data_IF_824066099276
#
_entry.id   IF_824066099276
#
_cell.length_a   1.000
_cell.length_b   1.000
_cell.length_c   1.000
_cell.angle_alpha   90.00
_cell.angle_beta   90.00
_cell.angle_gamma   90.00
#
_symmetry.space_group_name_H-M   'P 1'
#
loop_
_entity.id
_entity.type
_entity.pdbx_description
1 polymer ?
#
# COMPACT_ATOMS: atom_id res chain seq x y z
N UNK A 1 7.36 1.73 7.02
CA UNK A 1 7.94 0.43 8.22
C UNK A 1 8.51 1.09 9.99
N UNK A 2 9.43 2.19 8.94
CA UNK A 2 10.08 3.46 10.52
C UNK A 2 9.44 3.94 11.13
N UNK A 3 7.98 4.51 10.59
CA UNK A 3 7.29 5.17 11.23
C UNK A 3 6.23 4.26 11.76
N UNK A 4 6.25 3.34 12.07
CA UNK A 4 5.61 1.97 12.83
C UNK A 4 6.84 1.95 13.67
N UNK A 5 7.74 1.40 13.89
CA UNK A 5 9.32 1.10 14.63
C UNK A 5 9.09 2.30 15.40
N UNK A 6 9.13 3.73 15.41
CA UNK A 6 9.28 4.24 16.50
C UNK A 6 8.45 4.37 17.76
N UNK A 7 6.96 4.21 17.18
CA UNK A 7 5.86 4.21 17.89
C UNK A 7 6.14 3.04 18.64
N UNK A 8 6.70 1.56 18.06
CA UNK A 8 6.81 0.52 19.03
C UNK A 8 7.50 0.35 19.97
N UNK A 9 8.77 0.94 19.05
CA UNK A 9 10.07 0.83 20.34
C UNK A 9 9.82 1.99 21.89
N UNK A 10 8.90 2.61 21.54
CA UNK A 10 8.81 3.95 22.32
C UNK A 10 8.13 3.70 23.75
N UNK A 11 7.28 2.47 23.00
CA UNK A 11 5.63 1.74 23.98
C UNK A 11 6.48 1.10 24.81
N UNK A 12 7.27 0.30 24.09
CA UNK A 12 8.05 -0.72 24.81
C UNK A 12 8.54 -0.78 25.81
N UNK A 13 9.69 0.50 25.33
CA UNK A 13 10.55 0.90 26.45
C UNK A 13 10.01 1.69 27.75
N UNK A 14 8.50 2.28 27.52
CA UNK A 14 7.54 3.30 28.50
C UNK A 14 7.37 1.76 29.80
N UNK A 15 6.26 0.89 28.94
CA UNK A 15 5.84 -0.10 29.72
C UNK A 15 6.57 -1.14 30.17
N UNK A 16 7.77 -1.07 29.87
CA UNK A 16 9.05 -2.21 30.80
C UNK A 16 9.43 -1.26 31.82
N UNK A 17 9.70 0.00 31.59
CA UNK A 17 10.13 0.73 32.61
C UNK A 17 9.22 1.32 33.61
N UNK A 18 8.10 1.71 33.35
CA UNK A 18 7.24 2.34 33.94
C UNK A 18 6.12 1.65 33.80
N UNK A 19 5.49 0.44 34.39
CA UNK A 19 4.01 0.12 33.96
C UNK A 19 3.16 0.15 35.01
N UNK A 20 2.93 1.01 35.96
CA UNK A 20 2.13 1.94 36.63
C UNK A 20 1.75 3.34 36.38
N UNK A 21 3.18 3.42 35.79
CA UNK A 21 2.56 5.27 35.44
C UNK A 21 2.00 5.89 34.25
N UNK A 22 1.44 6.94 33.94
CA UNK A 22 0.42 7.67 33.17
C UNK A 22 1.17 7.80 31.95
N UNK A 23 0.56 7.36 30.61
CA UNK A 23 1.46 7.79 29.45
C UNK A 23 1.89 8.68 29.43
N UNK A 24 3.48 9.37 28.72
CA UNK A 24 3.62 10.53 28.63
C UNK A 24 2.94 11.09 27.50
N UNK A 25 2.35 12.04 27.55
CA UNK A 25 2.01 13.03 26.42
C UNK A 25 2.16 13.59 24.99
N UNK A 26 4.12 13.63 25.05
CA UNK A 26 4.82 13.48 24.33
C UNK A 26 5.10 12.48 23.53
N UNK A 27 5.10 11.10 24.12
CA UNK A 27 5.37 10.22 23.29
C UNK A 27 3.60 9.87 22.74
N UNK A 28 2.25 10.86 22.88
CA UNK A 28 1.28 10.49 21.99
C UNK A 28 1.26 11.28 20.81
N UNK A 29 1.94 12.53 21.10
CA UNK A 29 1.83 13.62 19.59
C UNK A 29 2.98 13.26 18.58
N UNK A 30 3.81 11.76 19.59
CA UNK A 30 4.97 11.06 18.03
C UNK A 30 4.21 10.37 17.43
N UNK A 31 3.13 9.48 18.14
CA UNK A 31 2.08 8.66 17.53
C UNK A 31 1.25 9.14 16.61
N UNK A 32 0.99 10.22 16.69
CA UNK A 32 0.01 11.13 15.98
C UNK A 32 0.93 11.49 14.44
N UNK A 33 1.95 11.83 15.04
CA UNK A 33 2.91 12.55 13.61
C UNK A 33 2.70 10.93 13.07
N UNK A 34 3.45 9.92 13.29
CA UNK A 34 3.65 8.80 13.12
C UNK A 34 2.46 8.07 11.92
N UNK A 35 1.21 8.13 12.36
CA UNK A 35 0.02 7.93 12.11
C UNK A 35 -0.42 8.60 11.03
N UNK A 36 -0.50 10.11 10.78
CA UNK A 36 -0.56 11.21 10.13
C UNK A 36 0.13 10.93 8.56
N UNK A 37 1.66 10.36 9.25
CA UNK A 37 2.25 10.32 7.97
C UNK A 37 1.89 9.00 7.17
N UNK A 38 1.89 7.77 7.86
CA UNK A 38 1.12 6.82 6.99
C UNK A 38 -0.05 6.60 5.98
N UNK A 39 -1.15 7.52 7.16
CA UNK A 39 -2.62 7.75 6.81
C UNK A 39 -2.44 8.51 5.34
N UNK A 40 -1.15 9.11 5.20
CA UNK A 40 -1.51 9.95 3.90
C UNK A 40 -0.22 9.35 2.77
N UNK A 41 0.97 7.84 2.88
CA UNK A 41 1.36 7.30 2.01
C UNK A 41 0.91 5.77 1.77
N UNK A 42 0.42 5.70 3.16
CA UNK A 42 0.02 3.88 3.31
C UNK A 42 -0.94 3.69 4.64
N UNK A 43 -2.41 4.26 4.52
CA UNK A 43 -3.23 3.90 5.79
C UNK A 43 -3.34 2.55 6.42
N UNK A 44 -2.75 1.18 5.78
CA UNK A 44 -2.82 0.47 5.86
C UNK A 44 -1.69 -0.04 6.98
N UNK A 45 -0.93 0.60 7.01
CA UNK A 45 0.60 0.80 8.28
C UNK A 45 -0.18 1.60 9.37
N UNK A 46 -1.31 2.71 9.11
CA UNK A 46 -1.46 3.19 10.30
C UNK A 46 -2.40 2.40 11.64
N UNK A 47 -2.67 1.46 11.12
CA UNK A 47 -3.58 0.26 11.95
C UNK A 47 -2.46 -0.34 12.88
N UNK A 48 -1.13 -0.32 12.91
CA UNK A 48 -0.49 -1.15 13.62
C UNK A 48 -0.74 -0.17 14.97
N UNK A 49 -0.62 1.49 14.34
CA UNK A 49 -0.32 2.95 15.28
C UNK A 49 -1.69 2.88 15.92
N UNK A 50 -2.62 2.31 15.65
CA UNK A 50 -3.74 2.02 15.98
C UNK A 50 -3.99 1.29 17.40
N UNK A 51 -3.26 0.10 17.08
CA UNK A 51 -3.03 -1.01 18.12
C UNK A 51 -1.71 -0.54 19.07
N UNK A 52 -1.57 0.36 18.85
CA UNK A 52 -0.35 0.86 19.96
C UNK A 52 -1.17 2.20 20.73
N UNK A 53 -2.24 2.83 20.02
CA UNK A 53 -2.84 3.74 21.02
C UNK A 53 -3.47 3.21 21.68
N UNK A 54 -4.09 1.85 21.05
CA UNK A 54 -5.50 1.24 21.67
C UNK A 54 -4.83 1.02 22.91
N UNK A 55 -3.93 -0.12 22.84
CA UNK A 55 -2.96 -0.63 24.01
C UNK A 55 -3.05 0.73 25.22
N UNK A 56 -1.86 1.57 24.98
CA UNK A 56 -1.54 3.04 25.44
C UNK A 56 -3.07 3.26 26.27
N UNK A 57 -4.40 3.42 26.06
CA UNK A 57 -5.59 3.88 26.51
C UNK A 57 -6.03 2.73 27.67
N UNK A 58 -5.96 1.65 26.65
CA UNK A 58 -6.27 0.57 27.66
C UNK A 58 -5.45 0.39 29.12
N UNK A 59 -3.96 0.75 29.22
CA UNK A 59 -3.19 0.78 29.70
C UNK A 59 -3.64 1.89 31.26
N UNK A 60 -3.57 3.04 30.91
CA UNK A 60 -4.15 3.87 31.58
C UNK A 60 -5.33 3.55 32.18
N UNK A 61 -6.48 3.18 31.35
CA UNK A 61 -7.80 2.87 32.03
C UNK A 61 -8.21 1.97 33.17
N UNK A 62 -7.32 0.62 33.19
CA UNK A 62 -6.53 -0.32 33.93
C UNK A 62 -5.86 0.73 35.02
N UNK A 63 -5.03 1.34 35.17
CA UNK A 63 -4.45 2.00 35.73
C UNK A 63 -5.04 3.20 36.88
N UNK A 64 -6.60 3.51 36.12
CA UNK A 64 -7.16 4.10 36.37
C UNK A 64 -6.98 5.82 36.27
N UNK A 65 -6.01 6.08 35.40
CA UNK A 65 -5.61 7.60 34.98
C UNK A 65 -6.94 7.68 34.05
N UNK A 66 -8.11 8.07 34.18
CA UNK A 66 -9.04 8.83 33.29
C UNK A 66 -8.58 9.54 32.68
N UNK A 67 -8.22 10.74 33.70
CA UNK A 67 -7.88 12.08 33.00
C UNK A 67 -6.70 12.43 32.34
N UNK A 68 -5.96 11.58 32.06
CA UNK A 68 -4.91 11.24 31.29
C UNK A 68 -5.26 10.49 30.11
N UNK A 69 -6.05 9.75 29.64
CA UNK A 69 -6.54 9.25 28.89
C UNK A 69 -7.05 10.36 27.52
N UNK A 70 -7.70 11.14 28.02
CA UNK A 70 -8.37 12.29 27.65
C UNK A 70 -7.50 13.32 27.15
N UNK A 71 -6.60 13.78 28.19
CA UNK A 71 -5.31 14.83 27.13
C UNK A 71 -4.52 13.92 26.33
N UNK A 72 -4.14 12.21 26.29
CA UNK A 72 -3.34 11.12 25.68
C UNK A 72 -4.28 11.48 23.92
N UNK A 73 -5.20 11.41 23.85
CA UNK A 73 -6.26 11.35 23.09
C UNK A 73 -6.14 12.64 22.14
N UNK A 74 -5.77 13.74 22.96
CA UNK A 74 -5.93 15.03 22.50
C UNK A 74 -4.49 15.45 21.40
N UNK A 75 -3.35 15.07 23.00
CA UNK A 75 -2.11 15.05 21.71
C UNK A 75 -1.81 14.47 21.14
N UNK A 76 -2.18 12.81 20.77
CA UNK A 76 -2.36 12.20 19.34
C UNK A 76 -3.30 13.05 18.18
N UNK A 77 -4.59 13.41 18.51
CA UNK A 77 -5.09 14.92 17.46
C UNK A 77 -3.65 15.43 16.83
N UNK A 78 -3.32 16.13 17.87
CA UNK A 78 -2.61 16.88 18.03
C UNK A 78 -1.34 16.61 17.25
N UNK A 79 -0.71 15.66 17.25
CA UNK A 79 0.17 14.88 16.51
C UNK A 79 -0.39 14.81 14.88
N UNK A 80 -1.83 14.13 14.66
CA UNK A 80 -2.22 13.93 13.77
C UNK A 80 -1.80 15.38 12.79
N UNK A 81 -2.67 16.15 13.36
CA UNK A 81 -2.75 17.56 12.79
C UNK A 81 -1.66 18.21 12.21
N UNK A 82 -0.13 18.12 12.79
CA UNK A 82 1.21 18.54 12.33
C UNK A 82 1.29 18.02 11.30
N UNK A 83 1.02 16.66 10.68
CA UNK A 83 1.39 16.54 9.68
C UNK A 83 -0.10 16.58 8.21
N UNK A 84 -1.28 16.38 8.96
CA UNK A 84 -2.62 16.43 7.97
C UNK A 84 -2.84 18.26 7.74
N UNK A 85 -2.77 19.31 8.21
CA UNK A 85 -2.78 20.66 7.74
C UNK A 85 -1.64 20.68 7.08
N UNK A 86 -0.49 20.81 7.25
CA UNK A 86 0.45 21.44 5.86
C UNK A 86 -0.52 20.39 4.49
N UNK A 87 -0.34 19.41 4.60
CA UNK A 87 -0.99 18.13 3.48
C UNK A 87 -2.03 18.81 2.85
N UNK A 88 -2.92 18.91 3.61
CA UNK A 88 -4.62 19.73 3.60
C UNK A 88 -4.46 20.67 2.98
N UNK A 89 -3.64 21.77 3.13
CA UNK A 89 -3.11 23.09 2.98
C UNK A 89 -2.71 23.37 1.35
N UNK A 90 -1.84 22.25 0.99
CA UNK A 90 -1.09 22.40 -0.12
C UNK A 90 -2.30 22.03 -1.01
N UNK A 91 -2.90 21.09 -1.02
CA UNK A 91 -3.66 20.28 -1.67
C UNK A 91 -5.32 21.19 -2.53
N UNK A 92 -5.38 22.17 -1.16
CA UNK A 92 -6.70 23.56 -0.85
C UNK A 92 -5.47 24.41 -1.83
N UNK A 93 -4.75 24.64 -1.56
CA UNK A 93 -4.09 26.06 -2.20
C UNK A 93 -4.03 25.26 -3.97
N UNK A 94 -3.78 24.04 -4.35
CA UNK A 94 -3.82 23.72 -5.59
C UNK A 94 -5.62 23.11 -6.27
N UNK A 95 -6.65 23.37 -5.55
CA UNK A 95 -7.86 22.90 -5.81
C UNK A 95 -8.33 21.69 -5.71
N UNK A 96 -7.50 20.93 -5.22
CA UNK A 96 -7.63 19.44 -5.81
C UNK A 96 -7.55 18.71 -4.50
N UNK A 97 -8.15 19.41 -3.31
CA UNK A 97 -7.95 18.61 -2.05
C UNK A 97 -9.01 17.65 -1.98
N UNK A 98 -10.51 18.19 -2.59
CA UNK A 98 -11.30 16.82 -2.64
C UNK A 98 -10.76 15.34 -3.37
N UNK A 99 -10.53 16.06 -4.43
CA UNK A 99 -9.97 14.80 -5.16
C UNK A 99 -8.57 14.26 -4.74
N UNK A 100 -7.55 14.49 -3.70
CA UNK A 100 -6.79 13.98 -2.81
C UNK A 100 -7.80 12.85 -1.87
N UNK A 101 -8.29 13.80 -0.78
CA UNK A 101 -9.36 13.14 0.10
C UNK A 101 -10.00 12.12 -0.31
N UNK A 102 -10.35 12.02 -1.66
CA UNK A 102 -11.46 10.80 -2.31
C UNK A 102 -10.26 10.23 -2.32
N UNK A 103 -9.33 10.13 -3.26
CA UNK A 103 -8.33 9.00 -3.75
C UNK A 103 -7.68 8.46 -2.45
N UNK A 104 -6.88 9.67 -1.73
CA UNK A 104 -6.53 8.83 -0.16
C UNK A 104 -7.13 8.09 0.51
N UNK A 105 -8.58 8.35 0.94
CA UNK A 105 -9.17 7.72 1.82
C UNK A 105 -10.72 6.65 1.14
N UNK A 106 -11.39 7.77 0.94
CA UNK A 106 -12.71 6.32 0.23
C UNK A 106 -12.63 5.75 -0.71
N UNK A 107 -11.73 5.98 -1.83
CA UNK A 107 -11.53 5.03 -3.20
C UNK A 107 -10.49 3.98 -2.23
N UNK A 108 -9.68 3.90 -1.58
CA UNK A 108 -8.97 3.14 -1.01
C UNK A 108 -10.25 2.39 0.02
N UNK A 109 -10.96 2.69 0.72
CA UNK A 109 -11.94 2.26 1.51
C UNK A 109 -13.16 1.04 0.46
N UNK A 110 -13.35 1.53 -0.54
CA UNK A 110 -14.33 1.30 -1.75
C UNK A 110 -13.46 -0.05 -2.19
N UNK A 111 -12.16 0.06 -2.35
CA UNK A 111 -11.16 -0.84 -3.27
C UNK A 111 -11.26 -2.31 -2.30
N UNK A 112 -10.95 -1.33 -0.43
CA UNK A 112 -10.90 -3.29 0.55
C UNK A 112 -12.25 -3.64 0.16
N UNK A 113 -13.15 -3.17 0.30
CA UNK A 113 -14.88 -3.65 0.44
C UNK A 113 -14.90 -4.80 -1.06
N UNK A 114 -14.43 -4.12 -1.98
CA UNK A 114 -14.32 -5.34 -3.09
C UNK A 114 -13.27 -6.88 -3.23
N UNK A 115 -12.17 -6.57 -3.00
CA UNK A 115 -10.97 -7.45 -2.65
C UNK A 115 -11.56 -8.49 -1.53
N UNK A 116 -12.70 -8.42 -0.98
CA UNK A 116 -13.31 -9.73 -0.09
C UNK A 116 -13.51 -10.71 -0.84
N UNK A 117 -14.11 -10.57 -1.75
CA UNK A 117 -15.30 -11.38 -2.37
C UNK A 117 -14.19 -12.30 -3.45
N UNK A 118 -13.27 -12.63 -4.13
CA UNK A 118 -12.52 -13.43 -4.44
C UNK A 118 -11.29 -13.62 -3.99
N UNK A 119 -11.03 -14.76 -2.98
CA UNK A 119 -10.46 -15.39 -3.00
C UNK A 119 -9.99 -16.85 -3.70
N UNK A 120 -9.03 -16.82 -4.61
CA UNK A 120 -8.89 -18.07 -4.81
C UNK A 120 -7.68 -19.09 -4.26
N UNK A 121 -7.40 -20.14 -4.45
CA UNK A 121 -6.43 -21.36 -3.53
C UNK A 121 -5.19 -20.92 -3.52
N UNK A 122 -4.54 -20.51 -4.24
CA UNK A 122 -2.81 -19.66 -4.08
C UNK A 122 -3.27 -18.56 -2.95
N UNK A 123 -4.23 -17.73 -3.34
CA UNK A 123 -4.12 -16.64 -2.28
C UNK A 123 -4.15 -17.26 -0.79
N UNK A 124 -5.00 -18.26 -0.31
CA UNK A 124 -5.37 -18.77 0.58
C UNK A 124 -4.26 -19.87 1.01
N UNK A 125 -2.95 -20.00 0.23
CA UNK A 125 -1.91 -21.05 0.89
C UNK A 125 -0.94 -19.29 1.39
N UNK A 126 -0.96 -18.81 0.53
CA UNK A 126 0.07 -17.45 0.62
C UNK A 126 -0.51 -16.71 2.26
N UNK A 127 -2.09 -16.63 2.22
CA UNK A 127 -2.78 -16.39 2.96
C UNK A 127 -2.51 -16.86 4.80
N UNK A 128 -2.52 -18.06 4.71
CA UNK A 128 -2.00 -19.08 6.08
C UNK A 128 -0.31 -18.87 6.01
N UNK A 129 0.76 -18.94 5.13
CA UNK A 129 2.14 -18.53 5.42
C UNK A 129 2.53 -17.30 6.11
N UNK A 130 1.51 -16.19 6.10
CA UNK A 130 1.56 -15.27 6.82
C UNK A 130 1.01 -15.22 7.77
N UNK A 131 -0.43 -15.23 8.10
CA UNK A 131 -1.01 -15.35 9.27
C UNK A 131 -0.40 -16.18 10.08
N UNK A 132 -0.70 -17.46 9.86
CA UNK A 132 -0.12 -18.72 10.82
C UNK A 132 0.98 -18.36 11.86
N UNK A 133 2.20 -17.77 11.61
CA UNK A 133 3.39 -17.49 12.25
C UNK A 133 2.64 -16.11 13.49
N UNK A 134 1.80 -15.18 12.40
CA UNK A 134 1.60 -13.90 13.55
C UNK A 134 0.88 -14.74 14.48
N UNK A 135 -0.31 -15.83 14.32
CA UNK A 135 -1.61 -16.26 15.04
C UNK A 135 -0.47 -17.07 16.42
N UNK A 136 0.70 -18.11 15.71
CA UNK A 136 1.46 -18.47 17.05
C UNK A 136 2.00 -17.46 17.84
N UNK A 137 2.07 -16.51 16.94
CA UNK A 137 3.17 -15.36 18.36
C UNK A 137 1.97 -15.04 19.61
N UNK A 138 0.80 -14.73 18.57
CA UNK A 138 -0.08 -14.13 19.90
C UNK A 138 -0.16 -15.25 20.90
N UNK A 139 -0.51 -16.60 20.12
CA UNK A 139 -0.52 -17.46 21.12
C UNK A 139 0.64 -17.77 22.26
N UNK A 140 1.78 -17.66 21.99
CA UNK A 140 3.18 -17.90 22.23
C UNK A 140 3.03 -16.23 23.92
N UNK A 141 2.71 -15.18 23.34
CA UNK A 141 3.07 -14.07 23.81
C UNK A 141 1.50 -14.38 24.91
N UNK A 142 0.43 -15.16 24.65
CA UNK A 142 -0.17 -14.97 25.71
C UNK A 142 -0.02 -16.05 26.90
N UNK A 143 0.64 -17.29 26.35
CA UNK A 143 1.08 -18.82 27.15
C UNK A 143 2.09 -18.19 27.65
N UNK A 144 2.80 -17.09 27.36
CA UNK A 144 4.40 -16.71 28.49
C UNK A 144 3.77 -15.34 29.22
N UNK A 145 2.70 -15.10 29.34
CA UNK A 145 2.76 -13.44 29.92
C UNK A 145 3.24 -13.70 30.82
N UNK A 146 2.93 -14.16 32.28
CA UNK A 146 3.52 -14.60 33.33
C UNK A 146 4.92 -13.86 33.29
N UNK A 147 5.59 -14.63 32.27
CA UNK A 147 7.48 -14.75 32.18
C UNK A 147 7.95 -13.21 31.55
N UNK A 148 6.91 -12.57 30.53
CA UNK A 148 7.30 -11.42 29.18
C UNK A 148 6.82 -10.09 29.72
N UNK A 149 5.99 -10.62 31.61
CA UNK A 149 4.85 -9.79 32.11
C UNK A 149 3.74 -9.09 31.04
N UNK A 150 2.43 -9.31 32.05
CA UNK A 150 1.33 -9.44 31.03
C UNK A 150 1.01 -8.14 30.50
N UNK A 151 1.65 -7.04 30.61
CA UNK A 151 1.34 -5.86 29.50
C UNK A 151 2.41 -5.86 28.48
N UNK A 152 3.48 -6.26 28.26
CA UNK A 152 4.34 -6.63 26.95
C UNK A 152 3.49 -7.39 26.28
N UNK A 153 2.90 -8.50 27.09
CA UNK A 153 2.12 -9.96 26.72
C UNK A 153 0.86 -8.82 25.79
N UNK A 154 0.35 -8.44 26.22
CA UNK A 154 -0.62 -8.20 25.62
C UNK A 154 -0.96 -6.55 24.73
N UNK A 155 0.58 -5.85 24.63
CA UNK A 155 1.03 -5.21 23.67
C UNK A 155 1.48 -5.92 22.41
N UNK A 156 2.16 -7.00 22.34
CA UNK A 156 2.46 -7.92 21.53
C UNK A 156 1.31 -8.87 20.48
N UNK A 157 0.22 -8.80 21.41
CA UNK A 157 -1.09 -9.48 20.85
C UNK A 157 -1.77 -8.42 19.91
N UNK A 158 -2.05 -7.42 20.74
CA UNK A 158 -2.55 -6.08 20.20
C UNK A 158 -2.23 -5.94 19.13
N UNK A 159 -0.80 -5.46 19.16
CA UNK A 159 -0.38 -4.81 17.61
C UNK A 159 -0.38 -5.92 16.52
N UNK A 160 0.08 -7.13 17.32
CA UNK A 160 -0.33 -8.73 15.84
C UNK A 160 -1.61 -8.12 15.42
N UNK A 161 -2.98 -8.43 16.27
CA UNK A 161 -4.32 -8.33 15.84
C UNK A 161 -4.57 -7.00 14.95
N UNK A 162 -4.18 -5.90 15.13
CA UNK A 162 -4.34 -4.40 14.41
C UNK A 162 -3.55 -4.94 12.95
N UNK A 163 -2.17 -5.53 12.97
CA UNK A 163 -1.51 -5.82 11.71
C UNK A 163 -2.06 -6.73 10.75
N UNK A 164 -3.12 -7.61 10.97
CA UNK A 164 -3.73 -8.74 10.33
C UNK A 164 -4.60 -8.12 9.67
N UNK A 165 -5.63 -7.33 10.39
CA UNK A 165 -6.74 -6.43 9.86
C UNK A 165 -6.77 -5.72 8.52
N UNK A 166 -5.60 -5.26 8.42
CA UNK A 166 -5.42 -5.11 6.65
C UNK A 166 -5.40 -6.34 5.37
N UNK A 167 -4.85 -7.23 5.88
CA UNK A 167 -4.51 -8.14 5.35
C UNK A 167 -5.78 -9.29 5.18
N UNK A 168 -6.56 -9.35 6.41
CA UNK A 168 -8.27 -9.96 6.17
C UNK A 168 -8.72 -9.35 5.50
N UNK A 169 -9.13 -7.91 5.55
CA UNK A 169 -10.43 -7.22 4.94
C UNK A 169 -9.59 -7.47 3.30
N UNK A 170 -8.42 -6.84 2.58
CA UNK A 170 -8.24 -6.70 1.75
C UNK A 170 -7.58 -7.97 0.75
N UNK A 171 -7.76 -6.89 -0.52
CA UNK A 171 -7.06 -8.15 -1.58
C UNK A 171 -5.58 -9.14 -1.12
N UNK A 172 -5.20 -10.24 -0.99
CA UNK A 172 -4.20 -10.92 -0.64
C UNK A 172 -3.21 -10.40 -1.78
N UNK A 173 -2.86 -9.34 -2.00
CA UNK A 173 -1.72 -9.29 -2.47
C UNK A 173 -0.64 -9.18 -1.70
N UNK A 174 0.56 -9.71 -2.41
CA UNK A 174 1.63 -9.79 -1.19
C UNK A 174 2.59 -8.28 -0.56
N UNK A 175 2.69 -7.45 -1.21
CA UNK A 175 2.52 -6.35 -0.71
C UNK A 175 1.92 -5.66 0.66
N UNK A 176 1.16 -6.17 0.84
CA UNK A 176 -0.17 -6.27 2.12
C UNK A 176 0.83 -6.54 3.30
N UNK A 177 1.43 -7.99 3.09
CA UNK A 177 2.60 -8.56 4.37
C UNK A 177 3.11 -7.41 4.80
N UNK A 178 3.87 -6.50 3.80
CA UNK A 178 4.75 -5.41 4.16
C UNK A 178 4.20 -5.01 5.39
N UNK A 179 2.75 -5.26 5.85
CA UNK A 179 2.52 -4.34 7.18
C UNK A 179 2.76 -5.40 8.57
N UNK A 180 3.18 -6.54 8.20
CA UNK A 180 4.11 -7.41 9.34
C UNK A 180 5.49 -7.34 9.73
N UNK A 181 6.30 -6.43 8.83
CA UNK A 181 7.96 -6.66 8.89
C UNK A 181 8.36 -5.23 9.89
N UNK A 182 7.37 -4.72 10.63
CA UNK A 182 7.49 -4.42 11.86
C UNK A 182 7.55 -5.05 13.05
N UNK A 183 6.70 -6.27 13.22
CA UNK A 183 7.02 -6.78 14.35
C UNK A 183 7.80 -8.22 14.28
N UNK A 184 8.64 -8.41 13.07
CA UNK A 184 9.38 -9.53 13.31
C UNK A 184 10.30 -9.26 14.36
N UNK A 185 11.13 -8.19 14.15
CA UNK A 185 12.06 -7.96 15.10
C UNK A 185 11.63 -7.71 16.80
N UNK A 186 10.24 -7.85 16.99
CA UNK A 186 9.77 -8.02 18.35
C UNK A 186 9.54 -9.91 18.58
N UNK A 187 8.96 -9.90 17.10
CA UNK A 187 8.83 -11.64 17.42
C UNK A 187 10.31 -12.49 18.08
N UNK A 188 11.09 -12.27 17.06
CA UNK A 188 12.51 -12.56 17.11
C UNK A 188 12.98 -12.40 19.05
N UNK A 189 13.09 -11.18 19.10
CA UNK A 189 13.50 -10.46 20.75
C UNK A 189 12.53 -11.34 21.54
N UNK A 190 11.24 -11.53 21.71
CA UNK A 190 10.17 -12.68 22.69
C UNK A 190 11.08 -13.96 22.33
N UNK A 191 11.16 -14.28 20.87
CA UNK A 191 11.41 -15.85 21.36
C UNK A 191 12.92 -15.81 21.53
N UNK A 192 13.92 -15.10 21.51
CA UNK A 192 15.01 -15.08 22.13
C UNK A 192 14.91 -15.25 23.45
N UNK A 193 14.47 -13.70 24.42
CA UNK A 193 13.91 -14.01 25.53
C UNK A 193 13.48 -15.69 26.31
N UNK A 194 12.04 -16.13 25.25
CA UNK A 194 11.95 -17.10 25.95
C UNK A 194 12.52 -18.34 26.01
N UNK A 195 13.90 -18.30 25.16
CA UNK A 195 14.60 -19.70 24.33
C UNK A 195 15.80 -19.54 25.42
N UNK A 196 16.28 -18.57 26.14
CA UNK A 196 17.44 -17.93 26.71
C UNK A 196 17.69 -18.32 27.77
N UNK A 197 16.63 -19.40 28.42
CA UNK A 197 16.60 -19.72 29.83
C UNK A 197 16.58 -21.85 30.02
N UNK A 198 16.24 -22.33 28.29
CA UNK A 198 16.29 -23.59 28.65
C UNK A 198 16.62 -23.42 26.88
N UNK A 199 17.50 -24.18 26.14
CA UNK A 199 16.80 -24.58 24.75
C UNK A 199 15.69 -25.66 24.65
N UNK A 200 14.91 -25.22 24.59
CA UNK A 200 13.56 -26.09 24.65
C UNK A 200 13.33 -26.42 23.16
N UNK A 201 12.78 -27.81 22.81
CA UNK A 201 13.33 -28.58 21.29
C UNK A 201 12.23 -27.43 21.02
N UNK A 202 11.31 -27.09 21.08
CA UNK A 202 9.81 -26.40 20.50
C UNK A 202 10.12 -25.30 20.56
N UNK A 203 11.00 -23.83 20.89
CA UNK A 203 11.47 -22.96 20.60
C UNK A 203 12.46 -23.16 19.52
N UNK A 204 12.82 -24.21 18.99
CA UNK A 204 14.18 -24.19 18.21
C UNK A 204 12.65 -24.86 16.91
N UNK A 205 12.23 -25.68 16.60
CA UNK A 205 10.87 -25.82 15.96
C UNK A 205 10.14 -23.90 15.76
N UNK A 206 9.54 -23.24 16.60
CA UNK A 206 9.02 -22.23 16.19
C UNK A 206 9.70 -21.30 15.65
N UNK A 207 11.42 -21.35 15.28
CA UNK A 207 11.98 -20.72 15.31
C UNK A 207 12.29 -20.72 13.91
N UNK A 208 12.39 -22.15 13.34
CA UNK A 208 12.22 -23.00 12.25
C UNK A 208 11.07 -22.93 11.47
N UNK A 209 10.03 -22.74 12.15
CA UNK A 209 8.71 -22.25 11.20
C UNK A 209 8.32 -20.84 11.15
N UNK A 210 8.78 -19.73 11.82
CA UNK A 210 9.08 -18.35 11.68
C UNK A 210 9.86 -18.29 10.76
N UNK A 211 11.17 -18.69 10.51
CA UNK A 211 12.05 -18.47 9.51
C UNK A 211 11.89 -18.81 8.10
N UNK A 212 11.08 -19.51 7.34
CA UNK A 212 10.59 -19.89 6.62
C UNK A 212 10.00 -19.22 5.61
N UNK A 213 8.72 -18.27 6.21
CA UNK A 213 8.37 -17.53 5.60
C UNK A 213 9.02 -16.09 4.76
N UNK A 214 9.88 -15.72 5.80
CA UNK A 214 11.09 -14.89 5.86
C UNK A 214 12.05 -15.04 4.93
N UNK A 215 13.11 -16.80 5.01
CA UNK A 215 13.90 -17.10 3.91
C UNK A 215 12.87 -16.87 2.43
N UNK A 216 12.21 -17.48 2.44
CA UNK A 216 11.40 -17.40 0.98
C UNK A 216 11.14 -16.70 0.78
N UNK A 217 10.82 -15.51 1.08
CA UNK A 217 10.76 -13.69 1.14
C UNK A 217 11.93 -13.14 0.53
N UNK A 218 12.80 -13.74 1.32
CA UNK A 218 14.42 -13.10 0.59
C UNK A 218 14.96 -14.08 -0.29
N UNK A 219 14.77 -15.46 -0.56
CA UNK A 219 14.47 -15.87 -1.92
C UNK A 219 14.10 -14.82 -3.24
N UNK A 220 12.94 -14.90 -2.34
CA UNK A 220 12.02 -14.06 -4.11
C UNK A 220 12.67 -13.06 -4.19
N UNK A 221 12.73 -12.05 -2.92
CA UNK A 221 13.23 -10.32 -3.28
C UNK A 221 14.85 -10.60 -3.83
N UNK A 222 15.73 -11.36 -3.52
CA UNK A 222 17.02 -11.90 -4.24
C UNK A 222 16.83 -11.97 -5.58
N UNK A 223 15.75 -13.28 -6.07
CA UNK A 223 15.60 -13.51 -7.31
C UNK A 223 14.95 -12.31 -8.23
N UNK A 224 14.32 -11.26 -7.59
CA UNK A 224 14.00 -10.34 -7.93
C UNK A 224 15.01 -9.22 -8.38
N UNK A 225 15.87 -9.42 -7.43
CA UNK A 225 16.97 -8.41 -7.28
C UNK A 225 17.50 -8.32 -8.54
N UNK A 226 18.08 -9.32 -8.86
CA UNK A 226 18.64 -10.44 -9.92
C UNK A 226 18.25 -10.33 -10.91
N UNK A 227 17.00 -10.36 -11.21
CA UNK A 227 16.27 -10.26 -12.13
C UNK A 227 15.93 -8.37 -12.61
N UNK A 228 15.56 -8.04 -11.56
CA UNK A 228 15.91 -6.45 -11.80
C UNK A 228 16.86 -5.65 -12.43
N UNK A 229 18.19 -6.14 -11.47
CA UNK A 229 19.84 -5.95 -12.05
C UNK A 229 19.98 -6.27 -13.80
N UNK A 230 19.78 -7.47 -13.84
CA UNK A 230 19.76 -8.03 -15.44
C UNK A 230 18.99 -7.44 -16.27
N UNK A 231 17.84 -6.74 -15.66
CA UNK A 231 16.78 -5.95 -16.81
C UNK A 231 17.60 -4.86 -16.98
N UNK A 232 18.04 -3.89 -16.19
CA UNK A 232 18.35 -2.65 -16.01
C UNK A 232 19.93 -2.74 -16.96
N UNK A 233 20.81 -4.25 -16.75
CA UNK A 233 21.87 -4.18 -17.75
C UNK A 233 20.93 -4.37 -19.84
N UNK A 234 20.08 -5.09 -19.53
CA UNK A 234 19.55 -5.59 -20.87
C UNK A 234 18.62 -4.28 -21.01
N UNK A 235 17.96 -3.47 -20.47
CA UNK A 235 17.42 -2.14 -20.91
C UNK A 235 18.57 -1.05 -21.88
N UNK A 236 19.87 -0.96 -21.28
CA UNK A 236 20.71 -0.63 -21.32
C UNK A 236 21.41 -1.03 -22.59
N UNK A 237 21.28 -2.78 -23.49
CA UNK A 237 22.00 -3.73 -24.24
C UNK A 237 20.67 -4.49 -24.77
N UNK A 238 19.77 -3.77 -25.70
CA UNK A 238 18.42 -4.44 -26.17
C UNK A 238 18.81 -5.85 -27.06
N UNK A 239 18.74 -6.78 -26.27
CA UNK A 239 19.03 -8.09 -26.90
C UNK A 239 17.37 -9.01 -26.56
N UNK A 240 16.82 -8.89 -27.62
CA UNK A 240 15.47 -9.55 -27.66
C UNK A 240 15.17 -10.65 -26.51
N UNK A 241 14.61 -9.63 -25.33
CA UNK A 241 14.14 -10.89 -24.63
C UNK A 241 12.57 -10.74 -23.89
N UNK A 242 11.52 -11.40 -24.36
CA UNK A 242 10.19 -12.09 -24.28
C UNK A 242 9.44 -11.28 -22.94
N UNK A 243 10.02 -10.00 -22.45
CA UNK A 243 9.25 -10.12 -21.09
C UNK A 243 8.46 -8.95 -21.02
N UNK A 244 7.36 -8.36 -20.22
CA UNK A 244 6.40 -7.79 -19.99
C UNK A 244 7.06 -6.06 -19.71
N UNK A 245 8.05 -6.37 -19.41
CA UNK A 245 8.83 -4.65 -19.43
C UNK A 245 9.72 -4.05 -20.35
N UNK A 246 10.10 -4.93 -21.10
CA UNK A 246 10.69 -4.37 -22.75
C UNK A 246 9.60 -4.25 -23.45
N UNK A 247 8.49 -4.64 -23.20
CA UNK A 247 7.21 -4.76 -24.38
C UNK A 247 6.94 -3.26 -24.21
N UNK A 248 6.15 -2.91 -22.50
CA UNK A 248 6.45 -1.44 -22.68
C UNK A 248 7.13 -0.70 -22.49
N UNK A 249 8.08 -0.85 -22.25
CA UNK A 249 9.46 0.09 -22.98
C UNK A 249 9.57 0.14 -24.50
N UNK A 250 9.84 -0.81 -25.10
CA UNK A 250 9.53 -0.75 -26.43
C UNK A 250 8.19 0.05 -27.58
N UNK A 251 6.86 -0.29 -26.55
CA UNK A 251 5.89 0.40 -27.11
C UNK A 251 6.06 1.70 -26.59
N UNK A 252 6.51 2.18 -25.57
CA UNK A 252 6.48 3.23 -25.08
C UNK A 252 6.64 4.11 -26.04
N UNK A 253 8.79 4.11 -26.75
CA UNK A 253 9.23 4.47 -27.39
C UNK A 253 8.80 4.71 -28.76
N UNK A 254 8.21 3.72 -29.21
CA UNK A 254 7.66 3.56 -30.95
C UNK A 254 6.85 4.46 -30.49
N UNK A 255 5.33 4.27 -29.66
CA UNK A 255 4.15 4.55 -30.32
C UNK A 255 4.13 6.47 -29.56
N UNK A 256 5.90 6.88 -28.82
CA UNK A 256 5.89 7.86 -28.07
C UNK A 256 6.78 9.27 -29.44
N UNK A 257 7.72 8.03 -30.30
CA UNK A 257 7.71 8.59 -31.45
C UNK A 257 7.16 9.59 -32.38
N UNK A 258 5.93 8.87 -32.68
CA UNK A 258 4.82 9.56 -33.23
C UNK A 258 4.19 10.71 -32.47
N UNK A 259 3.97 11.18 -31.68
CA UNK A 259 3.59 12.13 -30.68
C UNK A 259 4.54 13.22 -31.07
N UNK A 260 4.34 14.32 -31.80
CA UNK A 260 4.89 15.70 -31.45
C UNK A 260 5.30 15.96 -30.23
N UNK A 261 6.36 16.76 -29.92
CA UNK A 261 6.74 17.29 -28.78
C UNK A 261 5.44 18.53 -28.12
N UNK A 262 5.44 19.28 -28.61
CA UNK A 262 4.07 19.72 -28.37
C UNK A 262 2.94 19.54 -28.51
N UNK A 263 2.36 18.27 -28.25
CA UNK A 263 0.96 17.47 -28.54
C UNK A 263 1.50 16.61 -27.06
N UNK A 264 2.27 16.49 -26.66
CA UNK A 264 2.49 15.41 -25.55
C UNK A 264 1.72 15.81 -23.89
N UNK A 265 1.42 16.88 -24.07
CA UNK A 265 0.33 17.31 -22.96
C UNK A 265 -0.87 16.89 -23.20
N UNK A 266 -1.09 16.96 -24.20
CA UNK A 266 -2.84 16.32 -25.20
C UNK A 266 -2.77 15.29 -25.42
N UNK A 267 -2.29 14.05 -24.36
CA UNK A 267 -2.22 12.13 -24.41
C UNK A 267 -3.07 11.99 -23.54
N UNK A 268 -4.40 11.16 -24.32
CA UNK A 268 -5.02 10.16 -22.56
C UNK A 268 -4.45 8.71 -22.99
N UNK A 269 -3.92 7.93 -22.17
CA UNK A 269 -4.05 6.74 -21.86
C UNK A 269 -4.41 6.02 -21.67
N UNK A 270 -5.33 5.17 -21.93
CA UNK A 270 -6.34 3.80 -21.45
C UNK A 270 -5.94 2.88 -20.85
N UNK A 271 -5.88 2.24 -20.17
CA UNK A 271 -5.54 1.22 -19.40
C UNK A 271 -3.81 0.88 -19.23
N UNK A 272 -2.83 1.71 -19.74
CA UNK A 272 -1.86 2.12 -19.75
C UNK A 272 -0.80 1.73 -18.67
N UNK A 273 0.14 1.13 -18.04
CA UNK A 273 0.83 1.34 -17.22
C UNK A 273 1.12 2.78 -17.21
N UNK A 274 1.54 3.06 -15.63
CA UNK A 274 2.74 4.47 -15.87
C UNK A 274 3.69 4.04 -15.85
N UNK A 275 4.31 2.75 -16.06
CA UNK A 275 5.68 2.93 -16.25
C UNK A 275 5.74 3.52 -17.56
N UNK A 276 4.80 3.02 -18.68
CA UNK A 276 5.22 3.41 -20.09
C UNK A 276 4.77 5.21 -20.21
N UNK A 277 3.51 5.83 -19.32
CA UNK A 277 4.08 7.11 -19.36
C UNK A 277 5.26 7.89 -19.13
N UNK A 278 6.06 7.14 -17.98
CA UNK A 278 7.68 7.55 -17.40
C UNK A 278 8.41 7.42 -18.80
N UNK A 279 8.23 6.40 -19.27
CA UNK A 279 9.47 6.11 -20.53
C UNK A 279 8.80 6.73 -22.15
N UNK A 280 7.59 7.49 -22.08
CA UNK A 280 7.49 8.29 -23.28
C UNK A 280 7.28 9.55 -22.67
N UNK A 281 7.89 9.85 -21.41
CA UNK A 281 7.94 11.52 -20.87
C UNK A 281 6.49 12.13 -21.14
N UNK A 282 5.60 11.62 -21.03
CA UNK A 282 4.09 12.20 -20.96
C UNK A 282 3.38 12.19 -19.84
N UNK A 283 3.22 13.59 -19.34
CA UNK A 283 2.57 13.33 -18.38
C UNK A 283 0.84 13.50 -19.03
N UNK A 284 0.52 12.43 -18.33
CA UNK A 284 -1.11 12.34 -18.46
C UNK A 284 -2.06 13.71 -18.38
N UNK A 285 -2.80 14.12 -19.21
CA UNK A 285 -3.78 14.83 -19.80
C UNK A 285 -5.22 14.85 -18.85
N UNK A 286 -5.33 14.00 -17.85
CA UNK A 286 -6.80 13.74 -16.84
C UNK A 286 -6.27 12.88 -15.64
N UNK A 287 -6.41 13.07 -14.71
CA UNK A 287 -6.51 13.16 -13.46
C UNK A 287 -6.56 11.00 -13.88
N UNK A 288 -7.87 10.75 -14.30
CA UNK A 288 -7.85 9.39 -14.47
C UNK A 288 -7.30 8.81 -15.65
N UNK A 289 -6.19 8.19 -15.13
CA UNK A 289 -5.06 7.91 -15.83
C UNK A 289 -4.29 6.15 -15.86
N UNK A 290 -4.66 5.74 -15.42
CA UNK A 290 -4.38 3.62 -15.33
C UNK A 290 -5.72 3.34 -14.63
N UNK A 291 -5.65 1.78 -14.91
CA UNK A 291 -6.51 0.93 -14.72
C UNK A 291 -8.14 1.57 -14.51
N UNK A 292 -8.59 2.37 -15.58
CA UNK A 292 -9.66 2.54 -16.04
C UNK A 292 -10.92 1.77 -16.22
N UNK A 293 -10.62 0.81 -16.22
CA UNK A 293 -11.67 -0.56 -16.75
C UNK A 293 -12.43 -1.36 -15.12
N UNK A 294 -11.42 -1.98 -14.52
CA UNK A 294 -11.45 -1.59 -13.51
C UNK A 294 -11.81 -1.33 -12.26
N UNK A 295 -11.43 -0.15 -12.40
CA UNK A 295 -11.71 1.47 -11.60
C UNK A 295 -12.96 2.03 -11.80
N UNK A 296 -13.73 1.52 -13.38
CA UNK A 296 -14.91 2.26 -13.46
C UNK A 296 -15.97 0.89 -12.95
N UNK A 297 -15.39 -0.24 -13.19
CA UNK A 297 -16.47 -1.36 -12.56
C UNK A 297 -16.56 -1.01 -11.21
N UNK A 298 -15.73 -0.73 -10.55
CA UNK A 298 -16.01 -0.43 -9.28
C UNK A 298 -16.47 0.90 -8.75
N UNK A 299 -16.32 2.17 -9.48
CA UNK A 299 -17.01 3.08 -9.09
C UNK A 299 -17.21 3.98 -10.34
N UNK A 300 -18.41 3.30 -10.98
CA UNK A 300 -19.10 3.91 -12.72
C UNK A 300 -19.24 5.45 -13.19
N UNK A 301 -18.97 6.41 -11.79
CA UNK A 301 -18.60 8.01 -12.29
C UNK A 301 -17.07 7.76 -12.75
N UNK A 302 -16.59 6.92 -12.68
CA UNK A 302 -14.66 6.84 -13.33
C UNK A 302 -15.23 7.09 -14.89
N UNK A 303 -15.96 6.05 -15.04
CA UNK A 303 -16.20 5.96 -16.68
C UNK A 303 -16.78 7.34 -16.98
N UNK A 304 -17.95 7.83 -16.42
CA UNK A 304 -18.74 9.27 -16.94
C UNK A 304 -17.54 9.92 -16.86
N UNK A 305 -17.13 9.96 -16.12
CA UNK A 305 -16.01 11.33 -16.11
C UNK A 305 -14.74 11.40 -17.37
N UNK A 306 -14.50 9.71 -17.42
CA UNK A 306 -13.73 9.76 -18.91
C UNK A 306 -14.42 10.02 -19.99
N UNK A 307 -15.53 9.81 -20.03
CA UNK A 307 -16.16 9.89 -21.33
C UNK A 307 -16.51 11.46 -21.86
N UNK A 308 -16.91 11.85 -20.16
CA UNK A 308 -17.08 13.51 -20.74
C UNK A 308 -15.79 14.22 -21.08
N UNK A 309 -14.92 13.72 -20.19
CA UNK A 309 -13.27 14.72 -20.28
C UNK A 309 -12.89 14.14 -21.86
N UNK A 310 -13.07 13.16 -22.66
CA UNK A 310 -13.27 12.71 -24.06
C UNK A 310 -13.85 13.74 -25.35
N UNK A 311 -14.99 13.74 -24.36
CA UNK A 311 -15.95 14.56 -25.54
C UNK A 311 -15.48 16.21 -25.17
N UNK A 312 -15.58 16.64 -23.93
CA UNK A 312 -14.66 17.98 -23.60
C UNK A 312 -13.77 18.66 -24.17
N UNK A 313 -12.50 17.92 -23.41
CA UNK A 313 -11.18 17.88 -23.82
C UNK A 313 -10.56 17.75 -25.59
N UNK A 314 -11.43 16.61 -25.54
CA UNK A 314 -10.76 16.03 -27.11
C UNK A 314 -9.82 16.01 -27.22
N UNK A 315 -8.59 15.00 -26.38
CA UNK A 315 -7.22 14.90 -26.21
C UNK A 315 -6.64 15.05 -27.68
N UNK A 316 -5.88 15.34 -28.47
CA UNK A 316 -5.05 15.16 -29.41
C UNK A 316 -4.83 13.39 -30.09
N UNK A 317 -4.21 12.90 -28.70
CA UNK A 317 -4.24 11.18 -28.83
C UNK A 317 -4.36 10.69 -28.03
N UNK A 318 -4.50 9.76 -28.09
CA UNK A 318 -5.00 8.59 -27.25
C UNK A 318 -4.41 7.16 -27.19
N UNK A 319 -3.54 6.43 -26.48
CA UNK A 319 -3.06 5.14 -26.59
C UNK A 319 -3.86 4.29 -25.51
N UNK A 320 -4.34 3.25 -26.22
CA UNK A 320 -5.30 1.97 -25.47
C UNK A 320 -4.30 1.12 -25.58
N UNK A 321 -4.27 0.42 -24.18
CA UNK A 321 -3.98 -1.07 -23.92
C UNK A 321 -4.93 -2.32 -23.87
N UNK A 322 -4.65 -3.29 -25.13
CA UNK A 322 -5.43 -4.40 -25.57
C UNK A 322 -6.90 -3.89 -25.61
N UNK A 323 -7.54 -3.01 -27.11
CA UNK A 323 -8.62 -2.91 -27.20
C UNK A 323 -9.34 -3.62 -27.01
N UNK A 324 -9.67 -5.07 -27.04
CA UNK A 324 -10.73 -6.38 -27.03
C UNK A 324 -10.85 -6.17 -25.56
N UNK A 325 -9.98 -5.58 -24.46
CA UNK A 325 -10.83 -5.91 -23.26
C UNK A 325 -11.48 -4.63 -22.70
N UNK A 326 -11.89 -3.74 -23.81
CA UNK A 326 -12.55 -2.46 -23.38
C UNK A 326 -13.79 -2.43 -23.36
N UNK A 327 -14.61 -2.53 -22.19
CA UNK A 327 -15.92 -2.95 -22.03
C UNK A 327 -16.75 -1.99 -22.38
N UNK A 328 -16.20 -0.39 -21.82
CA UNK A 328 -16.66 0.65 -22.02
C UNK A 328 -17.20 1.27 -23.40
N UNK A 329 -18.80 0.59 -24.18
CA UNK A 329 -19.15 0.79 -25.48
C UNK A 329 -19.05 2.59 -25.61
N UNK A 330 -19.10 2.91 -24.91
CA UNK A 330 -19.47 4.65 -24.47
C UNK A 330 -18.21 5.27 -25.14
N UNK A 331 -17.07 4.79 -24.28
CA UNK A 331 -15.60 5.44 -24.42
C UNK A 331 -15.09 4.49 -26.37
N UNK A 332 -15.68 3.55 -26.83
CA UNK A 332 -15.13 3.16 -27.86
C UNK A 332 -16.04 4.04 -29.05
N UNK A 333 -17.36 3.74 -28.88
CA UNK A 333 -17.90 4.92 -29.88
C UNK A 333 -17.10 5.77 -30.19
N UNK A 334 -16.58 6.97 -28.76
CA UNK A 334 -15.98 8.05 -29.16
C UNK A 334 -14.81 8.09 -29.97
N UNK A 335 -13.78 6.83 -29.38
CA UNK A 335 -13.05 5.98 -30.67
C UNK A 335 -12.66 6.24 -31.59
N UNK A 336 -13.90 5.26 -31.98
CA UNK A 336 -14.46 4.57 -33.35
C UNK A 336 -14.55 6.04 -34.01
N UNK A 337 -15.75 7.12 -33.66
CA UNK A 337 -16.23 7.83 -34.67
C UNK A 337 -15.28 9.57 -34.66
N UNK A 338 -14.38 9.52 -33.41
CA UNK A 338 -13.25 10.99 -33.29
C UNK A 338 -11.65 10.36 -33.39
N UNK A 339 -11.37 9.14 -33.27
CA UNK A 339 -10.18 8.97 -33.61
C UNK A 339 -9.60 8.18 -34.96
N UNK A 340 -8.28 8.03 -35.81
CA UNK A 340 -7.98 7.26 -36.24
C UNK A 340 -7.06 6.19 -35.83
N UNK A 341 -6.32 5.28 -36.08
CA UNK A 341 -5.54 4.42 -35.87
C UNK A 341 -4.08 5.19 -36.55
N UNK A 342 -2.87 5.42 -35.85
CA UNK A 342 -1.85 5.71 -36.56
C UNK A 342 -0.76 4.66 -36.21
N UNK A 343 -0.96 4.26 -35.63
CA UNK A 343 0.44 2.76 -34.99
C UNK A 343 -0.17 2.03 -34.27
N UNK A 344 0.49 0.74 -33.91
CA UNK A 344 0.30 -0.33 -32.88
C UNK A 344 1.64 -0.70 -32.80
N UNK A 345 1.92 -1.60 -31.19
CA UNK A 345 3.21 -1.89 -30.74
C UNK A 345 2.35 -3.07 -29.63
N UNK A 346 2.33 -4.61 -30.26
CA UNK A 346 2.31 -5.65 -29.20
C UNK A 346 0.36 -5.38 -29.22
N UNK A 347 0.28 -5.25 -27.78
CA UNK A 347 -1.28 -4.88 -27.52
C UNK A 347 -1.64 -3.46 -27.43
N UNK A 348 -0.60 -2.50 -27.39
CA UNK A 348 -0.92 -0.81 -27.35
C UNK A 348 -1.18 -0.15 -28.61
N UNK A 349 -2.17 0.42 -29.03
CA UNK A 349 -2.65 1.56 -30.07
C UNK A 349 -2.90 2.52 -29.87
N UNK A 350 -2.32 3.36 -30.64
CA UNK A 350 -1.92 4.51 -30.69
C UNK A 350 -3.07 5.27 -31.64
N UNK A 351 -3.83 6.40 -31.39
CA UNK A 351 -5.13 7.08 -31.93
C UNK A 351 -4.61 8.36 -32.40
N UNK A 352 -5.47 8.92 -33.24
CA UNK A 352 -4.80 10.56 -33.30
C UNK A 352 -6.47 11.21 -33.73
N UNK A 353 -6.51 11.97 -33.21
CA UNK A 353 -7.90 12.78 -33.42
C UNK A 353 -8.00 13.32 -34.63
N UNK A 354 -9.08 12.78 -35.68
CA UNK A 354 -9.31 12.85 -36.77
C UNK A 354 -9.78 14.79 -36.95
N UNK A 355 -8.69 15.33 -37.89
CA UNK A 355 -9.08 16.79 -38.45
C UNK A 355 -9.99 16.81 -39.10
N UNK A 356 -11.42 17.69 -38.64
CA UNK A 356 -12.41 17.98 -39.21
C UNK A 356 -12.37 19.04 -40.44
#
# INVERSE_FOLDING_TARGET
ILYCMIPIYTVLKFITKHPKAPHPHKNMVIYGICFGICAFIRVNNGLIICGIVFVTIMTDFINEHIKEIFKNILYFIVGVLIVAVPVCLFFLIKGTLSDMLFSTFVFNFLYASEGSSEKTSSAILLLLQWVAPVLMMIFISSFFAKRLGPKVASFITTISIFALIPILLGFSYTHYYTTLIPLIPIYCAVFFYIASNKINILAVILCVIMAFPLANYFVQSESNIVHYSKKLYSQNHPAKTSDIYSDIYYSAKQLSSRIPDEDKDSVYCYDISATWLLQADIMPCFKIFILQEWWSEMYPEFGRQINQMMLEKQPKWVVIHNIDIVNSKQFMNIINNNYELIDEYSYDQLYKLKTQ
#
